data_IF_300669558546
#
_entry.id   IF_300669558546
#
_cell.length_a   1.000
_cell.length_b   1.000
_cell.length_c   1.000
_cell.angle_alpha   90.00
_cell.angle_beta   90.00
_cell.angle_gamma   90.00
#
_symmetry.space_group_name_H-M   'P 1'
#
loop_
_entity.id
_entity.type
_entity.pdbx_description
1 polymer ?
#
# COMPACT_ATOMS: atom_id res chain seq x y z
N UNK A 1 3.44 -5.61 18.27
CA UNK A 1 3.69 -6.03 16.29
C UNK A 1 4.78 -5.50 15.86
N UNK A 2 5.82 -5.84 14.88
CA UNK A 2 6.95 -5.10 14.06
C UNK A 2 6.21 -4.11 13.86
N UNK A 3 5.32 -4.00 12.94
CA UNK A 3 5.12 -3.13 12.11
C UNK A 3 3.35 -3.06 11.95
N UNK A 4 2.46 -2.34 11.67
CA UNK A 4 1.35 -2.29 11.25
C UNK A 4 0.92 -1.21 9.60
N UNK A 5 0.75 -1.54 8.50
CA UNK A 5 0.39 -0.67 7.44
C UNK A 5 -1.14 -1.28 6.97
N UNK A 6 -1.73 0.36 7.16
CA UNK A 6 -3.21 0.52 6.52
C UNK A 6 -2.91 1.09 5.27
N UNK A 7 -4.02 0.33 4.24
CA UNK A 7 -3.78 0.37 3.16
C UNK A 7 -4.26 1.59 2.84
N UNK A 8 -3.53 2.48 1.83
CA UNK A 8 -3.48 3.97 1.50
C UNK A 8 -4.08 3.95 0.67
N UNK A 9 -4.64 3.29 -0.87
CA UNK A 9 -5.01 3.57 -1.80
C UNK A 9 -6.22 2.65 -2.33
N UNK A 10 -7.16 3.46 -1.83
CA UNK A 10 -8.74 2.11 -1.89
C UNK A 10 -8.88 2.21 -2.98
N UNK A 11 -9.58 0.86 -3.38
CA UNK A 11 -10.19 0.11 -4.63
C UNK A 11 -11.41 1.21 -4.78
N UNK A 12 -11.40 2.38 -5.32
CA UNK A 12 -12.86 3.18 -5.53
C UNK A 12 -12.46 3.09 -7.17
N UNK A 13 -13.29 2.47 -7.85
CA UNK A 13 -13.33 2.29 -9.43
C UNK A 13 -14.92 1.73 -10.36
N UNK A 14 -14.83 2.34 -11.45
CA UNK A 14 -15.98 2.15 -12.41
C UNK A 14 -15.18 1.03 -13.56
N UNK A 15 -15.59 0.28 -13.47
CA UNK A 15 -15.28 -0.40 -14.75
C UNK A 15 -15.72 -0.90 -16.09
N UNK A 16 -15.31 -0.80 -16.93
CA UNK A 16 -16.02 -0.80 -18.38
C UNK A 16 -17.25 -1.83 -18.96
N UNK A 17 -17.20 -3.34 -17.74
CA UNK A 17 -18.03 -4.01 -17.87
C UNK A 17 -19.35 -3.55 -17.06
N UNK A 18 -19.28 -1.88 -16.29
CA UNK A 18 -20.75 -1.38 -15.62
C UNK A 18 -20.40 -1.89 -14.10
N UNK A 19 -19.64 -2.96 -13.64
CA UNK A 19 -19.26 -2.61 -12.38
C UNK A 19 -18.61 -1.62 -11.46
N UNK A 20 -19.31 -1.37 -10.47
CA UNK A 20 -18.77 -0.42 -9.65
C UNK A 20 -18.09 -0.77 -8.48
N UNK A 21 -16.90 -0.53 -7.40
CA UNK A 21 -16.28 -1.10 -6.52
C UNK A 21 -15.79 0.01 -5.94
N UNK A 22 -16.06 0.08 -4.70
CA UNK A 22 -16.10 0.93 -3.19
C UNK A 22 -15.32 0.48 -1.78
N UNK A 23 -14.45 0.20 -2.30
CA UNK A 23 -13.36 -0.21 -0.64
C UNK A 23 -13.76 0.31 0.25
N UNK A 24 -13.80 1.78 -0.33
CA UNK A 24 -13.75 3.03 1.17
C UNK A 24 -15.31 3.13 1.60
N UNK A 25 -16.25 2.23 1.02
CA UNK A 25 -17.92 2.29 1.23
C UNK A 25 -17.41 1.73 3.24
N UNK A 26 -16.61 0.28 3.11
CA UNK A 26 -16.46 -0.49 4.31
C UNK A 26 -15.11 0.12 5.12
N UNK A 27 -14.16 0.41 4.06
CA UNK A 27 -13.16 0.78 5.32
C UNK A 27 -12.29 2.45 4.84
N UNK A 28 -11.62 2.81 6.25
CA UNK A 28 -11.19 3.82 5.90
C UNK A 28 -9.31 3.74 5.40
N UNK A 29 -8.90 5.00 4.31
CA UNK A 29 -7.56 4.50 3.84
C UNK A 29 -6.33 4.83 5.17
N UNK A 30 -5.37 4.54 5.06
CA UNK A 30 -4.32 4.65 5.76
C UNK A 30 -3.46 5.83 4.84
N UNK A 31 -2.92 6.70 5.68
CA UNK A 31 -1.87 7.93 5.73
C UNK A 31 -0.49 7.65 5.20
N UNK A 32 0.40 7.08 5.86
CA UNK A 32 1.70 6.55 6.27
C UNK A 32 2.13 5.30 5.19
N UNK A 33 3.18 5.47 4.36
CA UNK A 33 3.74 4.73 4.00
C UNK A 33 5.16 3.94 4.98
N UNK A 34 4.63 2.76 5.35
CA UNK A 34 5.99 1.98 6.34
C UNK A 34 7.00 1.36 5.98
N UNK A 35 7.86 1.12 6.11
CA UNK A 35 8.94 0.43 6.15
C UNK A 35 9.71 0.09 7.75
N UNK A 36 9.71 -1.46 7.92
CA UNK A 36 10.36 -1.82 9.12
C UNK A 36 11.16 -2.99 8.81
N UNK A 37 11.92 -3.01 10.04
CA UNK A 37 13.03 -3.77 9.34
C UNK A 37 12.99 -5.15 10.43
N UNK A 38 13.11 -6.33 9.49
CA UNK A 38 12.79 -7.67 9.55
C UNK A 38 14.29 -8.49 9.21
N UNK A 39 14.79 -9.03 10.43
CA UNK A 39 15.84 -10.05 9.91
C UNK A 39 16.95 -8.85 9.27
N UNK A 40 17.63 -8.13 9.72
CA UNK A 40 18.38 -7.23 8.69
C UNK A 40 18.18 -6.88 7.34
N UNK A 41 16.74 -7.09 7.09
CA UNK A 41 16.33 -6.13 5.89
C UNK A 41 15.22 -5.33 5.84
N UNK A 42 14.90 -4.34 5.24
CA UNK A 42 14.09 -3.47 5.29
C UNK A 42 12.90 -3.82 4.47
N UNK A 43 12.04 -4.19 4.96
CA UNK A 43 10.51 -4.21 3.65
C UNK A 43 9.28 -3.07 4.19
N UNK A 44 8.89 -2.41 2.82
CA UNK A 44 8.06 -1.92 2.35
C UNK A 44 6.58 -2.53 2.26
N UNK A 45 5.54 -1.84 2.61
CA UNK A 45 4.30 -2.24 2.67
C UNK A 45 3.39 -1.65 1.59
N UNK A 46 2.61 -2.58 1.13
CA UNK A 46 1.41 -2.10 -0.02
C UNK A 46 0.59 -3.21 -0.37
N UNK A 47 -0.86 -3.19 -0.19
CA UNK A 47 -1.76 -4.05 -0.51
C UNK A 47 -2.40 -3.49 -1.25
N UNK A 48 -2.70 -4.85 -2.89
CA UNK A 48 -3.10 -4.42 -4.07
C UNK A 48 -3.02 -3.49 -4.94
N UNK A 49 -4.23 -2.68 -4.44
CA UNK A 49 -4.21 -1.63 -5.34
C UNK A 49 -3.25 -0.44 -4.95
N UNK A 50 -2.33 -0.71 -4.64
CA UNK A 50 -1.16 0.23 -4.21
C UNK A 50 -0.19 0.56 -5.43
N UNK A 51 -0.27 -0.98 -5.94
CA UNK A 51 0.38 -0.78 -6.83
C UNK A 51 -0.01 -0.36 -7.54
N UNK A 52 -0.47 0.74 -8.46
CA UNK A 52 -1.18 1.70 -8.96
C UNK A 52 -0.53 3.32 -9.42
N UNK A 53 -0.06 2.73 -7.54
CA UNK A 53 0.12 4.40 -6.96
C UNK A 53 2.14 4.64 -6.85
N UNK A 54 3.15 4.81 -8.34
CA UNK A 54 4.51 4.55 -7.99
C UNK A 54 5.24 5.35 -6.91
N UNK A 55 4.64 6.52 -6.93
CA UNK A 55 4.74 7.59 -5.27
C UNK A 55 5.17 6.68 -4.20
N UNK A 56 4.34 5.56 -3.88
CA UNK A 56 4.12 4.80 -2.93
C UNK A 56 5.66 3.91 -2.27
N UNK A 57 5.73 3.30 -3.93
CA UNK A 57 6.82 2.06 -3.67
C UNK A 57 8.48 3.25 -3.94
N UNK A 58 8.23 4.63 -4.39
CA UNK A 58 9.39 5.15 -4.66
C UNK A 58 9.73 5.80 -3.06
N UNK A 59 8.90 6.27 -2.45
CA UNK A 59 8.99 6.25 -0.64
C UNK A 59 9.75 5.76 -0.33
N UNK A 60 9.03 4.22 0.13
CA UNK A 60 9.66 3.29 0.31
C UNK A 60 11.00 2.87 0.11
N UNK A 61 11.71 2.76 -0.95
CA UNK A 61 12.39 3.14 -1.74
C UNK A 61 13.75 3.67 -1.25
N UNK A 62 13.63 5.24 -1.26
CA UNK A 62 14.12 6.63 -0.46
C UNK A 62 14.52 6.27 1.12
N UNK A 63 12.85 5.66 1.48
CA UNK A 63 13.40 5.28 2.99
C UNK A 63 14.24 4.19 2.64
N UNK A 64 15.02 3.55 2.03
CA UNK A 64 16.08 2.36 1.98
C UNK A 64 15.63 0.88 2.15
N UNK A 65 13.92 0.78 1.81
CA UNK A 65 13.17 -0.94 2.09
C UNK A 65 14.53 -1.53 0.61
N UNK A 66 14.46 -2.67 1.07
CA UNK A 66 15.40 -3.80 0.31
C UNK A 66 14.83 -4.51 -0.25
N UNK A 67 13.12 -4.69 -0.04
CA UNK A 67 12.14 -5.58 -0.65
C UNK A 67 10.72 -4.84 -0.25
N UNK A 68 10.05 -5.12 -1.32
CA UNK A 68 8.33 -4.47 -1.36
C UNK A 68 7.27 -5.53 -1.12
N UNK A 69 6.42 -5.29 -0.26
CA UNK A 69 5.73 -6.49 -0.43
C UNK A 69 4.05 -5.82 -0.94
N UNK A 70 3.54 -6.77 -1.85
CA UNK A 70 2.19 -6.44 -2.08
C UNK A 70 1.25 -7.90 -1.74
#
# INVERSE_FOLDING_TARGET
>A
TIATYDKIHMFDVDLDNGESWRESAAYEPGTEAVVAEIDGAKLGFAVCYDLRFPQLFRAEALAGADLLSV
#
